data_IF_534273814196
#
_entry.id   IF_534273814196
#
_cell.length_a   1.000
_cell.length_b   1.000
_cell.length_c   1.000
_cell.angle_alpha   90.00
_cell.angle_beta   90.00
_cell.angle_gamma   90.00
#
_symmetry.space_group_name_H-M   'P 1'
#
loop_
_entity.id
_entity.type
_entity.pdbx_description
1 polymer ?
#
# COMPACT_ATOMS: atom_id res chain seq x y z
N UNK A 1 11.95 37.80 -64.91
CA UNK A 1 11.44 37.45 -63.65
C UNK A 1 11.80 37.12 -62.64
N UNK A 2 12.09 37.90 -61.51
CA UNK A 2 13.49 38.13 -60.76
C UNK A 2 12.74 37.02 -59.16
N UNK A 3 12.90 36.35 -58.93
CA UNK A 3 12.97 36.01 -57.34
C UNK A 3 12.99 36.43 -56.49
N UNK A 4 12.32 36.86 -55.47
CA UNK A 4 12.65 37.17 -53.79
C UNK A 4 13.73 36.77 -53.20
N UNK A 5 14.37 37.17 -52.24
CA UNK A 5 14.92 36.63 -51.55
C UNK A 5 14.39 36.20 -50.02
N UNK A 6 14.69 35.67 -49.31
CA UNK A 6 14.10 35.54 -48.15
C UNK A 6 14.59 36.53 -47.09
N UNK A 7 13.84 37.33 -46.37
CA UNK A 7 14.96 38.44 -45.04
C UNK A 7 15.02 37.35 -43.90
N UNK A 8 16.46 37.49 -43.64
CA UNK A 8 16.94 36.78 -42.48
C UNK A 8 16.22 37.50 -41.27
N UNK A 9 15.64 37.42 -40.16
CA UNK A 9 14.87 37.94 -38.99
C UNK A 9 16.27 37.49 -38.03
N UNK A 10 16.57 38.50 -37.25
CA UNK A 10 17.14 38.68 -36.15
C UNK A 10 16.40 37.98 -34.68
N UNK A 11 17.20 37.08 -34.47
CA UNK A 11 16.31 36.56 -33.17
C UNK A 11 17.58 36.99 -31.80
N UNK A 12 17.15 38.04 -31.45
CA UNK A 12 17.18 38.45 -29.75
C UNK A 12 16.94 37.52 -29.20
N UNK A 13 17.92 37.35 -27.89
CA UNK A 13 17.29 36.47 -26.94
C UNK A 13 16.46 36.81 -25.95
N UNK A 14 15.29 36.71 -25.47
CA UNK A 14 14.69 37.00 -24.20
C UNK A 14 15.55 36.77 -22.92
N UNK A 15 15.55 37.47 -22.05
CA UNK A 15 15.73 37.12 -20.56
C UNK A 15 15.11 36.45 -20.17
N UNK A 16 16.40 35.63 -19.45
CA UNK A 16 15.66 34.36 -18.67
C UNK A 16 15.19 34.77 -17.30
N UNK A 17 13.82 33.89 -17.02
CA UNK A 17 13.56 34.62 -15.72
C UNK A 17 13.87 33.35 -14.82
N UNK A 18 15.23 32.50 -14.76
CA UNK A 18 15.10 31.55 -14.05
C UNK A 18 16.21 32.14 -12.41
N UNK A 19 15.99 33.44 -12.59
CA UNK A 19 16.99 34.08 -11.31
C UNK A 19 16.03 34.45 -9.91
N UNK A 20 15.14 34.31 -10.29
CA UNK A 20 14.09 34.77 -9.56
C UNK A 20 13.34 34.18 -7.84
N UNK A 21 13.50 32.54 -8.20
CA UNK A 21 13.25 31.75 -7.22
C UNK A 21 14.05 30.93 -6.32
N UNK A 22 15.25 31.43 -6.37
CA UNK A 22 16.47 30.70 -5.56
C UNK A 22 16.64 31.82 -4.22
N UNK A 23 16.02 32.98 -4.35
CA UNK A 23 16.19 34.35 -3.06
C UNK A 23 14.87 34.12 -1.87
N UNK A 24 13.90 33.17 -2.51
CA UNK A 24 12.76 33.21 -0.92
C UNK A 24 13.18 32.11 -0.50
N UNK A 25 13.92 31.11 -0.71
CA UNK A 25 14.19 29.63 0.45
C UNK A 25 14.96 30.54 1.53
N UNK A 26 15.92 31.15 1.09
CA UNK A 26 17.28 31.66 2.93
C UNK A 26 16.51 32.84 2.98
N UNK A 27 15.30 33.36 2.92
CA UNK A 27 14.46 34.01 3.75
C UNK A 27 13.59 33.63 4.96
N UNK A 28 13.24 32.28 4.38
CA UNK A 28 12.70 31.28 5.66
C UNK A 28 12.99 30.89 6.53
N UNK A 29 14.41 30.58 6.62
CA UNK A 29 14.99 29.95 7.52
C UNK A 29 15.17 31.00 8.72
N UNK A 30 15.61 32.16 8.24
CA UNK A 30 15.60 33.53 9.28
C UNK A 30 14.91 33.77 10.37
N UNK A 31 13.38 33.22 10.34
CA UNK A 31 11.91 33.33 11.01
C UNK A 31 12.52 32.48 12.01
N UNK A 32 12.91 31.18 12.18
CA UNK A 32 12.58 30.14 13.34
C UNK A 32 13.97 30.15 14.30
N UNK A 33 14.96 30.97 14.42
CA UNK A 33 15.18 31.11 15.22
C UNK A 33 16.17 29.85 16.18
N UNK A 34 16.05 29.13 15.24
CA UNK A 34 16.81 27.92 15.91
C UNK A 34 18.41 28.31 15.65
N UNK A 35 18.85 28.06 16.73
CA UNK A 35 20.28 27.62 16.97
C UNK A 35 20.48 25.84 16.82
N UNK A 36 21.43 25.92 15.25
CA UNK A 36 21.73 24.35 15.09
C UNK A 36 23.21 24.34 15.40
N UNK A 37 23.72 23.95 17.38
CA UNK A 37 24.29 23.67 17.46
C UNK A 37 25.27 21.84 17.06
N UNK A 38 25.80 21.69 16.25
CA UNK A 38 26.40 20.76 16.26
C UNK A 38 26.98 19.73 17.34
N UNK A 39 26.22 19.03 17.97
CA UNK A 39 26.87 18.17 18.93
C UNK A 39 27.35 16.80 18.55
N UNK A 40 28.54 16.90 18.12
CA UNK A 40 29.43 15.42 18.02
C UNK A 40 29.94 14.86 19.69
N UNK A 41 29.16 13.90 19.63
CA UNK A 41 29.52 13.25 20.87
C UNK A 41 28.71 12.18 21.02
N UNK A 42 30.57 11.63 20.40
CA UNK A 42 30.34 9.44 20.95
C UNK A 42 30.04 9.47 21.91
N UNK A 43 29.01 8.51 22.81
CA UNK A 43 29.02 7.96 24.09
C UNK A 43 28.45 6.23 23.86
N UNK A 44 30.02 5.44 23.75
CA UNK A 44 30.07 4.05 24.23
C UNK A 44 29.34 3.74 25.54
N UNK A 45 28.19 3.32 25.55
CA UNK A 45 27.84 3.32 27.05
C UNK A 45 27.20 1.51 27.01
N UNK A 46 28.21 0.78 27.70
CA UNK A 46 28.18 -0.17 28.32
C UNK A 46 27.20 -0.53 29.00
N UNK A 47 26.04 -1.53 28.45
CA UNK A 47 25.25 -1.85 29.86
C UNK A 47 24.75 -3.43 29.82
N UNK A 48 25.41 -3.49 30.97
CA UNK A 48 25.35 -4.97 31.82
C UNK A 48 24.04 -4.89 32.67
N UNK A 49 22.73 -5.59 32.37
CA UNK A 49 22.05 -6.00 33.93
C UNK A 49 21.08 -7.39 33.04
N UNK A 50 21.64 -8.48 33.60
CA UNK A 50 21.25 -8.84 35.05
C UNK A 50 19.93 -9.73 35.07
N UNK A 51 19.70 -11.37 34.84
CA UNK A 51 19.01 -12.23 34.92
C UNK A 51 17.84 -12.04 36.20
N UNK A 52 16.87 -11.59 36.18
CA UNK A 52 15.99 -11.87 37.33
C UNK A 52 14.35 -12.97 36.65
N UNK A 53 14.20 -13.46 37.12
CA UNK A 53 12.96 -14.63 37.52
C UNK A 53 12.70 -15.10 38.39
N UNK A 54 11.69 -15.43 39.34
CA UNK A 54 10.02 -15.50 38.83
C UNK A 54 9.25 -15.06 40.00
N UNK A 55 8.15 -14.80 40.06
CA UNK A 55 7.16 -15.17 40.84
C UNK A 55 5.69 -14.61 39.98
N UNK A 56 4.77 -15.95 40.09
CA UNK A 56 3.91 -16.82 40.11
C UNK A 56 2.90 -15.91 41.31
N UNK A 57 1.33 -16.20 40.90
CA UNK A 57 0.22 -16.22 41.96
C UNK A 57 -0.68 -14.87 42.16
N UNK A 58 -2.06 -14.35 41.37
CA UNK A 58 -2.99 -14.42 41.61
C UNK A 58 -4.38 -15.03 40.98
N UNK A 59 -4.93 -15.70 41.63
CA UNK A 59 -6.13 -16.55 41.19
C UNK A 59 -7.30 -15.37 42.02
N UNK A 60 -8.26 -14.63 41.06
CA UNK A 60 -9.48 -14.15 41.39
C UNK A 60 -10.60 -14.00 40.40
N UNK A 61 -11.78 -14.16 40.62
CA UNK A 61 -12.78 -14.40 39.92
C UNK A 61 -13.64 -12.77 39.45
N UNK A 62 -14.57 -12.94 38.89
CA UNK A 62 -15.72 -12.25 38.47
C UNK A 62 -15.95 -12.45 37.04
N UNK A 63 -16.87 -13.11 36.43
CA UNK A 63 -18.61 -13.22 36.62
C UNK A 63 -18.97 -12.05 36.92
N UNK A 64 -19.52 -11.52 35.44
CA UNK A 64 -20.79 -10.72 35.11
C UNK A 64 -21.17 -11.58 34.03
N UNK A 65 -21.94 -11.99 33.66
CA UNK A 65 -23.27 -12.28 32.67
C UNK A 65 -23.96 -10.83 32.08
N UNK A 66 -23.38 -10.80 30.13
CA UNK A 66 -24.01 -9.63 29.83
C UNK A 66 -24.37 -10.80 28.68
N UNK A 67 -26.01 -10.66 28.56
CA UNK A 67 -26.82 -11.44 27.65
C UNK A 67 -26.69 -10.50 26.49
N UNK A 68 -25.94 -10.58 25.52
CA UNK A 68 -26.79 -9.80 24.44
C UNK A 68 -27.34 -10.54 23.10
N UNK A 69 -28.69 -11.10 23.43
CA UNK A 69 -29.76 -11.33 22.81
C UNK A 69 -29.77 -9.96 21.78
N UNK A 70 -28.76 -10.38 20.39
CA UNK A 70 -29.13 -9.06 19.59
C UNK A 70 -29.44 -9.68 18.52
N UNK A 71 -31.05 -10.00 18.37
CA UNK A 71 -31.90 -10.43 16.87
C UNK A 71 -31.59 -9.45 16.02
N UNK A 72 -31.13 -9.68 14.90
CA UNK A 72 -30.75 -9.18 13.66
C UNK A 72 -30.41 -10.44 12.25
N UNK A 73 -31.28 -10.81 12.25
CA UNK A 73 -31.69 -11.44 11.07
C UNK A 73 -31.91 -10.56 9.73
N UNK A 74 -30.50 -10.19 9.70
CA UNK A 74 -30.36 -8.88 8.31
C UNK A 74 -29.60 -10.40 7.70
N UNK A 75 -31.03 -10.74 6.52
CA UNK A 75 -30.50 -11.69 5.57
C UNK A 75 -29.75 -10.82 4.75
N UNK A 76 -29.11 -10.01 4.92
CA UNK A 76 -27.80 -9.16 3.77
C UNK A 76 -27.72 -10.68 2.49
N UNK A 77 -28.22 -10.75 1.32
CA UNK A 77 -28.23 -11.64 0.25
C UNK A 77 -26.61 -11.01 -0.11
N UNK A 78 -25.63 -11.17 1.01
CA UNK A 78 -24.13 -11.22 0.12
C UNK A 78 -24.41 -12.22 -1.01
N UNK A 79 -24.56 -11.77 -2.28
CA UNK A 79 -24.07 -12.45 -3.82
C UNK A 79 -22.93 -12.43 -3.91
N UNK A 80 -22.67 -13.27 -3.08
CA UNK A 80 -20.99 -13.83 -3.60
C UNK A 80 -21.07 -14.62 -4.55
N UNK A 81 -21.38 -13.66 -6.02
CA UNK A 81 -20.41 -13.77 -6.93
C UNK A 81 -19.19 -14.33 -6.70
N UNK A 82 -19.10 -15.86 -6.03
CA UNK A 82 -17.48 -16.55 -5.83
C UNK A 82 -16.66 -16.74 -6.18
N UNK A 83 -15.38 -16.19 -6.91
CA UNK A 83 -15.12 -16.84 -7.95
C UNK A 83 -14.89 -18.35 -8.28
N UNK A 84 -15.61 -18.56 -9.04
CA UNK A 84 -15.62 -20.31 -9.29
C UNK A 84 -14.80 -20.88 -8.79
N UNK A 85 -15.03 -21.54 -7.82
CA UNK A 85 -14.98 -22.71 -6.48
C UNK A 85 -13.38 -23.29 -7.09
N UNK A 86 -12.72 -22.69 -6.54
CA UNK A 86 -11.20 -23.63 -6.68
C UNK A 86 -11.52 -24.86 -5.89
N UNK A 87 -11.27 -25.35 -6.57
CA UNK A 87 -11.60 -27.19 -5.79
C UNK A 87 -11.36 -27.52 -4.86
N UNK A 88 -12.22 -28.04 -4.13
CA UNK A 88 -11.89 -28.57 -2.89
C UNK A 88 -10.24 -28.97 -2.28
N UNK A 89 -9.81 -28.57 -1.36
CA UNK A 89 -8.44 -28.92 -0.67
C UNK A 89 -8.23 -30.66 -0.78
N UNK A 90 -7.17 -31.28 -1.67
CA UNK A 90 -7.28 -32.52 -1.73
C UNK A 90 -5.96 -32.84 -1.10
N UNK A 91 -5.88 -33.81 0.43
CA UNK A 91 -4.44 -34.77 0.76
C UNK A 91 -4.51 -34.13 1.96
N UNK A 92 -3.31 -34.20 2.54
CA UNK A 92 -2.42 -32.85 3.24
C UNK A 92 -1.71 -32.06 3.38
N UNK A 93 -2.06 -31.26 4.65
CA UNK A 93 -1.42 -30.28 4.91
C UNK A 93 0.16 -29.40 4.25
N UNK A 94 0.75 -28.80 2.86
CA UNK A 94 1.34 -28.87 2.72
C UNK A 94 2.79 -28.09 3.38
N UNK A 95 2.50 -27.29 5.05
CA UNK A 95 2.94 -27.02 5.94
C UNK A 95 3.15 -28.30 6.80
N UNK A 96 2.22 -28.73 7.72
CA UNK A 96 2.52 -29.76 8.72
C UNK A 96 2.48 -30.84 8.31
N UNK A 97 2.10 -31.46 7.37
CA UNK A 97 2.17 -33.19 6.52
C UNK A 97 1.55 -33.86 7.54
N UNK A 98 1.13 -33.46 8.79
CA UNK A 98 0.16 -34.26 9.78
C UNK A 98 -1.56 -33.77 10.17
N UNK A 99 -2.01 -33.00 9.50
CA UNK A 99 -3.65 -32.87 9.27
C UNK A 99 -4.32 -33.11 7.48
N UNK A 100 -5.61 -33.39 7.52
CA UNK A 100 -5.65 -33.07 6.18
C UNK A 100 -6.14 -31.69 5.86
N UNK A 101 -6.04 -31.44 4.82
CA UNK A 101 -5.72 -30.17 3.87
C UNK A 101 -7.52 -30.12 4.06
N UNK A 102 -7.90 -28.38 4.34
CA UNK A 102 -9.14 -27.87 4.56
C UNK A 102 -9.92 -26.54 3.76
N UNK A 103 -8.09 -25.85 3.91
CA UNK A 103 -8.57 -24.86 3.22
C UNK A 103 -7.17 -24.71 2.00
N UNK A 104 -7.64 -23.83 0.70
CA UNK A 104 -6.42 -23.87 -0.01
C UNK A 104 -5.63 -22.47 0.39
N UNK A 105 -4.84 -22.63 -0.60
CA UNK A 105 -3.99 -21.00 -0.13
C UNK A 105 -5.01 -19.59 -0.82
N UNK A 106 -5.04 -18.61 0.09
CA UNK A 106 -6.21 -18.01 0.29
C UNK A 106 -5.56 -16.68 -1.08
N UNK A 107 -4.00 -16.79 -1.10
CA UNK A 107 -3.43 -15.27 -2.07
C UNK A 107 -3.57 -16.09 -3.43
N UNK A 108 -3.24 -17.54 -4.00
CA UNK A 108 -3.45 -17.87 -5.50
C UNK A 108 -4.16 -19.39 -5.52
N UNK A 109 -5.18 -19.74 -4.68
CA UNK A 109 -5.97 -20.49 -4.92
C UNK A 109 -5.40 -21.61 -5.06
N UNK A 110 -3.96 -21.90 -5.01
CA UNK A 110 -2.76 -23.35 -4.93
C UNK A 110 -2.48 -23.77 -3.56
N UNK A 111 -2.33 -25.21 -3.86
CA UNK A 111 -2.09 -25.71 -2.50
C UNK A 111 -2.71 -26.14 -1.55
N UNK A 112 -2.57 -27.02 -0.48
CA UNK A 112 -3.63 -27.49 0.08
C UNK A 112 -3.22 -27.33 1.99
N UNK A 113 -4.18 -26.60 2.55
CA UNK A 113 -3.71 -26.29 3.90
C UNK A 113 -4.75 -26.55 5.06
N UNK A 114 -4.26 -27.16 6.04
CA UNK A 114 -5.08 -27.43 7.32
C UNK A 114 -6.09 -25.88 8.13
N UNK A 115 -5.24 -25.19 7.59
CA UNK A 115 -5.44 -23.66 8.40
C UNK A 115 -4.90 -22.46 7.22
N UNK A 116 -5.69 -21.20 7.59
CA UNK A 116 -5.31 -20.16 7.14
C UNK A 116 -3.45 -19.83 7.94
N UNK A 117 -3.72 -19.99 9.35
CA UNK A 117 -2.03 -19.70 9.60
C UNK A 117 -0.83 -20.51 9.30
N UNK A 118 -1.33 -22.08 8.45
CA UNK A 118 -0.34 -22.83 8.19
C UNK A 118 0.06 -22.58 6.51
N UNK A 119 -1.13 -21.59 5.70
CA UNK A 119 -0.57 -21.04 4.62
C UNK A 119 0.63 -19.85 5.10
N UNK A 120 -0.29 -18.84 5.67
CA UNK A 120 0.45 -17.59 5.94
C UNK A 120 2.39 -18.07 6.02
N UNK A 121 1.92 -18.95 7.36
CA UNK A 121 3.63 -19.23 7.92
C UNK A 121 4.34 -19.70 7.05
N UNK A 122 3.57 -21.28 6.09
CA UNK A 122 4.82 -21.39 4.53
C UNK A 122 4.78 -20.47 3.70
N UNK A 123 3.96 -19.44 3.19
CA UNK A 123 4.54 -18.53 3.03
C UNK A 123 5.67 -17.40 2.93
N UNK A 124 5.94 -17.07 4.53
CA UNK A 124 6.84 -16.22 5.16
C UNK A 124 8.49 -17.43 5.14
N UNK A 125 7.88 -18.41 5.38
CA UNK A 125 9.19 -19.69 5.16
C UNK A 125 9.68 -19.79 3.73
N UNK A 126 8.72 -19.76 2.67
CA UNK A 126 9.20 -19.58 1.11
C UNK A 126 8.95 -20.77 0.78
N UNK A 127 8.53 -21.77 1.60
CA UNK A 127 7.78 -23.15 1.39
C UNK A 127 7.18 -23.20 0.51
N UNK A 128 5.82 -22.46 0.44
CA UNK A 128 4.76 -22.50 -0.37
C UNK A 128 4.74 -21.12 -1.39
N UNK A 129 4.99 -21.07 -2.50
CA UNK A 129 5.11 -19.37 -3.58
C UNK A 129 3.54 -20.05 -4.40
N UNK A 130 3.22 -18.88 -4.06
CA UNK A 130 2.17 -18.63 -5.37
C UNK A 130 2.81 -18.64 -6.60
N UNK A 131 2.61 -19.28 -7.54
CA UNK A 131 2.64 -19.04 -9.08
C UNK A 131 1.22 -18.69 -9.82
N UNK A 132 1.42 -17.50 -10.16
CA UNK A 132 0.10 -16.76 -10.75
C UNK A 132 0.13 -17.64 -11.67
N UNK A 133 -1.17 -18.52 -12.45
CA UNK A 133 -1.28 -19.70 -13.31
C UNK A 133 -1.69 -18.79 -14.40
N UNK A 134 -1.83 -17.47 -14.62
CA UNK A 134 -2.28 -16.61 -15.78
C UNK A 134 -1.52 -15.93 -15.92
N UNK A 135 -0.75 -15.28 -17.21
CA UNK A 135 0.03 -14.19 -17.89
C UNK A 135 -1.03 -13.34 -17.45
N UNK A 136 -1.19 -13.05 -16.64
CA UNK A 136 -2.28 -11.39 -16.13
C UNK A 136 -1.00 -9.84 -16.57
N UNK A 137 -1.89 -8.77 -16.67
CA UNK A 137 -1.73 -7.50 -16.91
C UNK A 137 -1.13 -7.16 -15.40
N UNK A 138 -1.08 -7.81 -14.63
CA UNK A 138 -0.72 -7.54 -13.15
C UNK A 138 0.29 -8.09 -12.88
N UNK A 139 0.60 -9.66 -13.32
CA UNK A 139 2.28 -10.31 -13.39
C UNK A 139 2.98 -9.01 -14.09
N UNK A 140 3.01 -8.71 -15.46
CA UNK A 140 3.76 -7.89 -16.13
C UNK A 140 3.98 -6.65 -15.45
N UNK A 141 2.85 -6.42 -15.00
CA UNK A 141 3.51 -4.32 -14.00
C UNK A 141 4.30 -5.40 -12.70
N UNK A 142 3.92 -6.18 -12.11
CA UNK A 142 4.90 -6.34 -10.62
C UNK A 142 6.22 -6.60 -11.14
N UNK A 143 6.66 -7.42 -12.37
CA UNK A 143 7.74 -7.86 -13.13
C UNK A 143 8.57 -7.01 -13.15
N UNK A 144 7.60 -5.36 -14.34
CA UNK A 144 8.62 -4.53 -14.44
C UNK A 144 8.91 -3.51 -13.54
N UNK A 145 7.79 -3.08 -12.38
CA UNK A 145 8.19 -2.35 -11.22
C UNK A 145 9.33 -3.30 -10.54
N UNK A 146 9.51 -4.55 -10.19
CA UNK A 146 10.28 -5.12 -9.22
C UNK A 146 12.34 -5.51 -9.98
N UNK A 147 11.93 -4.64 -11.42
CA UNK A 147 13.15 -4.26 -12.07
C UNK A 147 13.50 -3.07 -12.16
N UNK A 148 12.58 -2.04 -11.31
CA UNK A 148 12.36 -0.56 -11.50
C UNK A 148 12.48 -0.01 -12.97
N UNK A 149 11.58 -0.65 -13.71
CA UNK A 149 11.19 -0.18 -14.92
C UNK A 149 9.74 -0.12 -15.25
N UNK A 150 9.53 0.89 -16.25
CA UNK A 150 8.12 1.20 -16.55
C UNK A 150 7.45 -0.44 -17.59
N UNK A 151 6.33 -0.77 -17.39
CA UNK A 151 5.98 -1.89 -18.26
C UNK A 151 5.93 -0.99 -19.56
N UNK A 152 5.88 -2.01 -20.79
CA UNK A 152 6.24 -1.73 -21.79
C UNK A 152 4.97 -2.23 -22.85
N UNK A 153 3.92 -2.95 -21.87
CA UNK A 153 2.60 -3.45 -22.88
C UNK A 153 2.13 -2.37 -22.56
N UNK A 154 0.97 -2.23 -23.61
CA UNK A 154 0.27 -1.10 -23.55
C UNK A 154 -1.17 -1.19 -22.85
N UNK A 155 -1.56 -2.45 -22.57
CA UNK A 155 -3.21 -2.86 -21.94
C UNK A 155 -2.43 -2.79 -20.74
N UNK A 156 -1.10 -3.18 -20.32
CA UNK A 156 -1.16 -3.04 -18.32
C UNK A 156 -0.71 -1.78 -18.13
N UNK A 157 -0.47 -0.25 -19.22
CA UNK A 157 -0.19 0.58 -18.42
C UNK A 157 -1.73 1.02 -18.61
N UNK A 158 -2.90 0.49 -19.79
CA UNK A 158 -4.13 0.94 -19.20
C UNK A 158 -4.74 0.74 -18.25
N UNK A 159 -5.04 -0.57 -17.64
CA UNK A 159 -5.23 -1.75 -16.50
C UNK A 159 -4.70 -1.25 -15.01
N UNK A 160 -3.90 0.13 -15.38
CA UNK A 160 -3.07 -0.02 -14.11
C UNK A 160 -2.69 1.67 -14.02
N UNK A 161 -3.76 2.57 -14.76
CA UNK A 161 -3.70 4.24 -14.34
C UNK A 161 -2.37 4.65 -15.07
N UNK A 162 -1.64 3.98 -15.53
CA UNK A 162 -0.22 4.49 -16.03
C UNK A 162 -0.46 5.50 -17.46
N UNK A 163 -1.29 4.77 -18.79
CA UNK A 163 -0.76 5.53 -19.79
C UNK A 163 -1.01 7.34 -19.56
N UNK A 164 -2.47 7.81 -18.92
CA UNK A 164 -2.22 9.17 -18.59
C UNK A 164 -0.51 9.79 -18.73
N UNK A 165 0.16 9.22 -17.96
CA UNK A 165 1.27 9.65 -16.67
C UNK A 165 2.50 9.33 -17.60
N UNK A 166 2.17 9.03 -19.01
CA UNK A 166 3.80 8.00 -19.90
C UNK A 166 4.00 9.50 -21.02
N UNK A 167 3.15 10.64 -20.57
CA UNK A 167 3.42 11.89 -21.16
C UNK A 167 4.57 12.20 -20.91
N UNK A 168 5.69 13.18 -21.42
CA UNK A 168 6.67 13.45 -21.27
C UNK A 168 6.88 14.46 -19.93
N UNK A 169 5.84 15.46 -19.50
CA UNK A 169 5.78 16.05 -18.66
C UNK A 169 5.42 15.72 -17.36
N UNK A 170 5.09 14.47 -17.71
CA UNK A 170 4.51 13.85 -16.09
C UNK A 170 5.66 12.28 -15.34
N UNK A 171 7.06 12.92 -15.79
CA UNK A 171 7.49 11.78 -15.22
C UNK A 171 7.66 11.86 -13.65
N UNK A 172 7.63 12.49 -13.21
CA UNK A 172 7.64 12.46 -11.78
C UNK A 172 6.26 11.46 -10.98
N UNK A 173 5.44 11.71 -11.58
CA UNK A 173 4.00 11.48 -11.44
C UNK A 173 3.85 9.78 -11.94
N UNK A 174 4.58 9.58 -12.90
CA UNK A 174 4.96 8.00 -13.14
C UNK A 174 5.56 7.48 -12.25
N UNK A 175 6.67 8.20 -11.61
CA UNK A 175 7.90 7.53 -10.60
C UNK A 175 7.11 7.27 -9.42
N UNK A 176 6.02 8.54 -9.45
CA UNK A 176 5.82 7.97 -7.61
C UNK A 176 4.48 6.81 -8.07
N UNK A 177 3.59 6.99 -8.92
CA UNK A 177 3.27 5.63 -9.44
C UNK A 177 3.84 4.43 -9.39
N UNK A 178 4.98 4.26 -10.02
CA UNK A 178 5.71 3.27 -9.86
C UNK A 178 6.06 2.68 -8.89
N UNK A 179 6.17 3.81 -8.28
CA UNK A 179 6.97 3.23 -6.46
C UNK A 179 5.79 3.24 -5.31
N UNK A 180 4.62 3.47 -5.87
CA UNK A 180 3.27 2.75 -5.14
C UNK A 180 3.25 1.45 -5.45
N UNK A 181 3.07 0.98 -6.72
CA UNK A 181 2.63 -0.07 -7.27
C UNK A 181 4.27 -1.03 -6.70
N UNK A 182 5.28 -0.81 -6.35
CA UNK A 182 6.67 -1.11 -5.91
C UNK A 182 6.49 -1.82 -4.28
N UNK A 183 6.13 -0.74 -3.95
CA UNK A 183 5.69 -0.86 -2.42
C UNK A 183 4.79 -1.41 -2.18
N UNK A 184 3.44 -2.02 -2.61
CA UNK A 184 2.59 -3.18 -3.38
C UNK A 184 3.53 -4.37 -3.00
N UNK A 185 4.06 -4.45 -3.92
CA UNK A 185 4.79 -6.18 -3.59
C UNK A 185 5.43 -6.35 -2.69
N UNK A 186 6.61 -4.95 -2.25
CA UNK A 186 7.34 -5.43 -1.12
C UNK A 186 7.12 -4.84 0.02
N UNK A 187 6.31 -3.50 0.39
CA UNK A 187 6.13 -3.60 1.75
C UNK A 187 4.46 -4.54 2.02
N UNK A 188 3.84 -4.62 0.93
CA UNK A 188 2.67 -5.26 1.21
C UNK A 188 2.49 -6.47 1.05
N UNK A 189 3.16 -7.00 0.28
CA UNK A 189 3.58 -8.24 -0.11
C UNK A 189 2.23 -8.98 -1.05
N UNK A 190 1.44 -7.97 -1.98
CA UNK A 190 0.69 -8.43 -2.34
C UNK A 190 0.98 -9.06 -3.83
N UNK A 191 0.39 -10.13 -3.90
CA UNK A 191 0.09 -10.77 -4.77
C UNK A 191 -0.13 -10.75 -6.62
N UNK A 192 0.74 -10.97 -7.60
CA UNK A 192 -0.21 -10.62 -9.25
C UNK A 192 -1.73 -11.06 -8.91
N UNK A 193 -1.74 -12.03 -8.57
CA UNK A 193 -3.69 -12.66 -8.95
C UNK A 193 -4.40 -11.89 -8.00
N UNK A 194 -4.25 -11.56 -6.48
CA UNK A 194 -4.61 -10.18 -5.92
C UNK A 194 -4.80 -8.94 -6.38
N UNK A 195 -3.66 -8.57 -7.04
CA UNK A 195 -3.76 -7.18 -7.57
C UNK A 195 -4.16 -7.34 -9.02
N UNK A 196 -4.60 -8.14 -9.48
CA UNK A 196 -5.41 -8.78 -10.85
C UNK A 196 -6.78 -8.47 -10.30
N UNK A 197 -6.90 -9.24 -8.94
CA UNK A 197 -8.75 -9.13 -8.65
C UNK A 197 -8.97 -7.75 -8.39
N UNK A 198 -8.09 -6.71 -7.70
CA UNK A 198 -8.80 -5.19 -7.38
C UNK A 198 -8.44 -4.86 -8.87
N UNK A 199 -8.40 -4.97 -10.08
CA UNK A 199 -8.52 -4.62 -11.34
C UNK A 199 -10.11 -5.05 -11.77
N UNK A 200 -10.39 -6.04 -11.86
CA UNK A 200 -11.42 -7.18 -12.39
C UNK A 200 -11.96 -6.25 -11.05
N UNK A 201 -12.41 -6.06 -9.97
CA UNK A 201 -13.29 -5.21 -9.30
C UNK A 201 -13.37 -3.71 -9.42
N UNK A 202 -12.47 -3.13 -10.14
CA UNK A 202 -12.43 -1.48 -10.29
C UNK A 202 -11.67 -1.02 -9.01
N UNK A 203 -10.86 -1.36 -8.11
CA UNK A 203 -10.68 -1.33 -6.56
C UNK A 203 -9.76 -1.36 -6.44
N UNK A 204 -8.85 -0.90 -7.50
CA UNK A 204 -7.44 -0.63 -7.18
C UNK A 204 -7.08 0.43 -6.06
N UNK A 205 -7.69 2.02 -6.69
CA UNK A 205 -7.50 2.53 -6.18
C UNK A 205 -7.60 2.81 -4.57
N UNK A 206 -9.05 2.10 -4.29
CA UNK A 206 -9.80 2.02 -2.45
C UNK A 206 -8.96 1.06 -1.52
N UNK A 207 -8.33 0.05 -1.79
CA UNK A 207 -7.45 -1.14 -1.82
C UNK A 207 -6.14 -0.54 -1.65
N UNK A 208 -5.05 -0.07 -2.60
CA UNK A 208 -3.90 1.08 -2.50
C UNK A 208 -4.12 1.98 -1.28
N UNK A 209 -5.20 2.99 -1.12
CA UNK A 209 -5.39 3.96 -0.53
C UNK A 209 -5.54 3.43 1.48
N UNK A 210 -6.14 2.30 1.31
CA UNK A 210 -6.79 1.70 2.43
C UNK A 210 -5.62 1.13 2.81
N UNK A 211 -4.57 0.20 2.39
CA UNK A 211 -3.62 -0.28 2.93
C UNK A 211 -2.38 1.16 3.08
N UNK A 212 -2.14 2.31 2.56
CA UNK A 212 -1.56 3.15 2.78
C UNK A 212 -2.07 3.67 4.68
N UNK A 213 -2.85 4.31 4.37
CA UNK A 213 -3.79 4.56 5.18
C UNK A 213 -3.62 3.66 7.22
N UNK A 214 -3.57 2.16 6.71
CA UNK A 214 -3.26 1.48 7.76
C UNK A 214 -2.51 1.20 8.23
N UNK A 215 -1.24 1.31 7.47
CA UNK A 215 -0.11 0.86 7.59
C UNK A 215 0.84 2.53 7.17
N UNK A 216 1.11 3.16 7.88
CA UNK A 216 1.75 4.23 7.21
C UNK A 216 3.40 3.82 7.96
N UNK A 217 3.73 2.91 8.88
CA UNK A 217 4.76 3.03 8.65
C UNK A 217 5.83 2.27 7.57
N UNK A 218 4.93 1.42 6.94
CA UNK A 218 4.98 0.69 5.32
C UNK A 218 5.39 1.31 4.05
N UNK A 219 4.22 2.44 4.34
CA UNK A 219 3.82 3.54 3.12
C UNK A 219 4.68 4.66 3.19
N UNK A 220 5.78 5.15 2.02
CA UNK A 220 6.48 6.44 2.01
C UNK A 220 5.47 7.38 2.24
N UNK A 221 6.06 7.88 3.71
CA UNK A 221 4.64 9.67 3.51
C UNK A 221 4.51 10.47 2.10
N UNK A 222 5.33 10.76 1.25
CA UNK A 222 5.39 11.54 0.05
C UNK A 222 4.59 10.41 -0.85
N UNK A 223 4.54 9.01 -0.79
CA UNK A 223 3.39 8.78 -1.85
C UNK A 223 2.25 8.13 -1.34
N UNK A 224 1.87 8.25 0.53
CA UNK A 224 0.30 8.64 0.84
C UNK A 224 0.16 10.41 0.30
N UNK A 225 0.95 11.07 0.17
CA UNK A 225 0.84 12.65 0.43
C UNK A 225 0.36 12.90 -1.24
N UNK A 226 0.86 11.88 -2.11
CA UNK A 226 0.85 12.54 -3.85
C UNK A 226 -0.53 11.69 -4.00
N UNK A 227 -0.84 10.17 -3.25
CA UNK A 227 -1.78 9.36 -3.55
C UNK A 227 -3.35 10.31 -3.24
N UNK A 228 -3.48 11.28 -2.50
CA UNK A 228 -4.37 11.98 -1.84
C UNK A 228 -4.64 13.05 -2.64
N UNK A 229 -3.58 13.58 -3.41
CA UNK A 229 -3.44 14.60 -4.31
C UNK A 229 -3.46 14.36 -6.19
N UNK A 230 -3.46 13.63 -6.32
CA UNK A 230 -3.60 12.31 -7.62
C UNK A 230 -4.85 11.46 -7.69
N UNK A 231 -5.76 11.10 -7.07
CA UNK A 231 -7.12 10.52 -6.88
C UNK A 231 -7.34 11.02 -8.20
N UNK A 232 -7.23 11.72 -8.97
CA UNK A 232 -8.06 11.75 -10.29
C UNK A 232 -7.12 11.18 -11.39
N UNK A 233 -5.97 10.21 -11.08
CA UNK A 233 -5.64 9.20 -12.14
C UNK A 233 -6.69 8.29 -11.97
N UNK A 234 -7.31 7.89 -11.26
CA UNK A 234 -7.84 6.72 -11.36
C UNK A 234 -9.34 6.95 -11.33
N UNK A 235 -9.82 7.83 -12.60
CA UNK A 235 -11.39 8.22 -12.37
C UNK A 235 -12.11 7.22 -13.21
N UNK A 236 -10.93 6.45 -14.32
CA UNK A 236 -12.01 5.29 -14.67
C UNK A 236 -12.46 4.34 -13.74
N UNK A 237 -12.42 4.37 -12.59
CA UNK A 237 -13.26 3.60 -11.50
C UNK A 237 -14.30 3.75 -11.17
N UNK A 238 -15.41 3.08 -10.77
CA UNK A 238 -16.71 3.44 -10.30
C UNK A 238 -16.57 4.15 -9.26
N UNK A 239 -16.84 4.88 -9.08
CA UNK A 239 -16.96 5.89 -8.17
C UNK A 239 -18.15 5.66 -6.98
N UNK A 240 -19.04 4.89 -7.51
CA UNK A 240 -20.12 4.12 -7.08
C UNK A 240 -20.33 3.82 -5.69
N UNK A 241 -19.02 3.29 -5.23
CA UNK A 241 -19.33 2.48 -4.40
C UNK A 241 -18.19 3.16 -3.50
N UNK A 242 -17.64 4.46 -3.49
CA UNK A 242 -16.52 4.68 -2.44
C UNK A 242 -17.22 4.87 -1.23
N UNK A 243 -17.38 4.02 -0.50
CA UNK A 243 -17.74 4.32 0.57
C UNK A 243 -17.07 5.47 1.43
N UNK A 244 -17.91 6.27 2.18
CA UNK A 244 -17.70 7.45 2.08
C UNK A 244 -16.40 8.21 2.92
N UNK A 245 -15.18 8.37 1.41
CA UNK A 245 -13.95 8.29 2.10
C UNK A 245 -13.79 9.38 3.54
N UNK A 246 -14.61 10.17 3.13
CA UNK A 246 -14.33 10.80 4.42
C UNK A 246 -15.24 10.73 5.78
N UNK A 247 -16.36 9.84 5.77
CA UNK A 247 -17.19 8.87 6.47
C UNK A 247 -15.29 7.45 7.20
N UNK A 248 -14.84 6.82 6.48
CA UNK A 248 -14.00 6.01 6.90
C UNK A 248 -12.98 7.14 7.70
N UNK A 249 -12.28 8.19 7.09
CA UNK A 249 -11.10 8.35 7.75
C UNK A 249 -11.61 8.75 8.68
N UNK A 250 -12.78 9.89 8.87
CA UNK A 250 -13.09 10.28 10.57
C UNK A 250 -13.88 9.12 11.39
N UNK A 251 -14.59 8.26 10.71
CA UNK A 251 -14.16 6.68 11.73
C UNK A 251 -12.80 6.16 12.19
N UNK A 252 -12.19 6.30 11.56
CA UNK A 252 -10.91 5.63 11.98
C UNK A 252 -10.02 6.92 12.64
N UNK A 253 -10.19 8.51 12.70
CA UNK A 253 -9.41 9.29 13.41
C UNK A 253 -9.88 9.27 15.14
N UNK A 254 -11.00 8.70 14.97
CA UNK A 254 -11.97 8.69 16.27
C UNK A 254 -11.11 7.26 17.25
N UNK A 255 -10.19 6.53 16.18
CA UNK A 255 -10.04 5.17 17.38
C UNK A 255 -8.08 5.74 17.35
N UNK A 256 -7.95 6.54 16.64
CA UNK A 256 -6.26 6.98 16.59
C UNK A 256 -6.28 7.86 18.18
N UNK A 257 -7.17 8.62 18.20
CA UNK A 257 -6.71 9.42 19.61
C UNK A 257 -7.45 8.52 20.54
N UNK A 258 -8.11 8.33 20.58
CA UNK A 258 -8.27 6.80 21.91
C UNK A 258 -7.43 5.83 21.83
N UNK A 259 -6.71 5.16 21.12
CA UNK A 259 -5.20 4.45 21.31
C UNK A 259 -4.31 5.29 21.70
N UNK A 260 -4.18 6.64 21.39
CA UNK A 260 -3.18 7.47 22.47
C UNK A 260 -3.22 7.97 23.80
N UNK A 261 -4.72 8.09 24.04
CA UNK A 261 -5.13 8.29 25.24
C UNK A 261 -5.28 7.31 25.44
N UNK A 262 -5.36 6.05 25.83
CA UNK A 262 -5.19 4.54 26.28
C UNK A 262 -4.00 4.36 26.83
N UNK A 263 -3.27 4.86 25.38
CA UNK A 263 -1.47 4.48 26.11
C UNK A 263 -1.08 5.15 26.92
N UNK A 264 -1.51 6.72 26.98
CA UNK A 264 -1.10 7.64 27.89
C UNK A 264 -2.15 7.60 29.29
N UNK A 265 -3.01 6.63 29.63
CA UNK A 265 -3.48 5.97 30.47
C UNK A 265 -2.59 4.63 31.33
N UNK A 266 -1.99 3.98 30.52
CA UNK A 266 -1.19 3.17 31.00
C UNK A 266 0.06 3.27 31.97
N UNK A 267 0.59 4.69 31.88
CA UNK A 267 1.78 4.88 31.85
C UNK A 267 1.74 5.89 33.40
#
# INVERSE_FOLDING_TARGET
>A
MSEPHPKTGDCSPEPNEASALENDLVASCKALDLDCQPDNKSNNGSMDHSEEEPSKDSEEESSDGSDWSVDSSLELEFDASRPNVLGSPQGQCERCKKREASVLCFFCGTGSFCSPWCCEMSHEKGKHMCVPTEDTTAKKLLLAVGQDLPPNDPQTLDDYYLTPLTAPNRHEDLEMLLGIYRNLLTGFHISSPQLHQWKEAKQIFNNIVRLHNRYPTRAPAIQSFWLKNHGHVFLEEDKSEVLDFDAYLRANDTTFEQFIASLLCYM
#
